data_IF_060077085043
#
_entry.id   IF_060077085043
#
_cell.length_a   1.000
_cell.length_b   1.000
_cell.length_c   1.000
_cell.angle_alpha   90.00
_cell.angle_beta   90.00
_cell.angle_gamma   90.00
#
_symmetry.space_group_name_H-M   'P 1'
#
loop_
_entity.id
_entity.type
_entity.pdbx_description
1 polymer ?
#
# COMPACT_ATOMS: atom_id res chain seq x y z
N UNK A 1 5.17 8.80 25.06
CA UNK A 1 5.59 10.17 24.60
C UNK A 1 5.62 9.91 22.90
N UNK A 2 5.12 10.44 21.88
CA UNK A 2 5.55 10.49 20.59
C UNK A 2 4.84 9.03 19.61
N UNK A 3 4.06 8.32 20.10
CA UNK A 3 3.77 7.68 19.37
C UNK A 3 1.84 8.07 19.19
N UNK A 4 1.30 8.96 18.78
CA UNK A 4 -0.20 9.38 18.16
C UNK A 4 -1.02 8.12 18.00
N UNK A 5 -0.30 7.07 17.59
CA UNK A 5 -1.28 5.78 17.08
C UNK A 5 -1.56 5.05 17.95
N UNK A 6 -1.06 5.38 18.93
CA UNK A 6 -1.35 3.81 19.75
C UNK A 6 -0.51 2.35 19.20
N UNK A 7 0.31 2.20 18.63
CA UNK A 7 0.79 1.04 18.40
C UNK A 7 0.11 0.53 17.25
N UNK A 8 -0.95 1.41 16.53
CA UNK A 8 -1.60 0.98 15.17
C UNK A 8 -0.46 0.58 14.11
N UNK A 9 -0.86 -0.48 13.71
CA UNK A 9 -0.27 -0.90 12.08
C UNK A 9 -0.43 -0.02 10.98
N UNK A 10 1.48 0.39 10.61
CA UNK A 10 0.92 1.11 9.73
C UNK A 10 1.53 0.97 8.15
N UNK A 11 1.22 1.02 7.21
CA UNK A 11 1.53 0.51 5.83
C UNK A 11 1.67 1.56 5.27
N UNK A 12 3.09 2.42 4.45
CA UNK A 12 3.09 3.29 3.67
C UNK A 12 4.01 2.90 2.13
N UNK A 13 2.96 3.28 1.29
CA UNK A 13 2.74 3.40 0.00
C UNK A 13 3.49 4.61 -0.82
N UNK A 14 4.88 3.73 -1.55
CA UNK A 14 6.12 4.17 -2.58
C UNK A 14 5.94 3.87 -3.47
N UNK A 15 6.03 4.99 -4.69
CA UNK A 15 6.58 4.43 -5.99
C UNK A 15 7.91 5.47 -6.49
N UNK A 16 8.22 5.63 -7.73
CA UNK A 16 9.14 5.95 -8.78
C UNK A 16 8.97 7.55 -8.37
N UNK A 17 7.69 8.41 -7.89
CA UNK A 17 7.73 9.67 -7.78
C UNK A 17 8.32 10.20 -6.60
N UNK A 18 8.14 8.78 -5.58
CA UNK A 18 8.27 9.18 -3.89
C UNK A 18 10.44 9.92 -4.06
N UNK A 19 10.23 10.85 -3.68
CA UNK A 19 11.61 11.07 -3.77
C UNK A 19 11.85 12.16 -2.38
N UNK A 20 13.27 12.37 -2.12
CA UNK A 20 13.13 13.43 -0.76
C UNK A 20 13.55 12.99 0.76
N UNK A 21 12.40 14.19 1.16
CA UNK A 21 11.58 13.94 2.35
C UNK A 21 11.18 12.80 2.96
N UNK A 22 10.25 12.16 1.66
CA UNK A 22 9.65 11.44 1.76
C UNK A 22 10.47 9.56 1.85
N UNK A 23 11.58 9.56 1.12
CA UNK A 23 12.31 8.44 1.29
C UNK A 23 12.84 8.23 2.63
N UNK A 24 13.03 9.67 2.94
CA UNK A 24 13.75 9.84 4.34
C UNK A 24 12.94 8.99 5.58
N UNK A 25 11.42 9.70 5.36
CA UNK A 25 10.33 8.95 6.30
C UNK A 25 10.02 7.52 6.23
N UNK A 26 10.08 7.19 4.58
CA UNK A 26 10.20 5.59 4.60
C UNK A 26 10.91 4.76 4.96
N UNK A 27 12.41 5.48 4.66
CA UNK A 27 13.39 4.42 5.29
C UNK A 27 13.36 4.53 6.60
N UNK A 28 13.06 6.01 7.15
CA UNK A 28 12.99 5.17 8.70
C UNK A 28 12.11 4.86 9.52
N UNK A 29 11.09 4.93 8.78
CA UNK A 29 9.65 3.96 9.40
C UNK A 29 10.14 2.22 9.24
N UNK A 30 10.61 2.06 8.21
CA UNK A 30 10.90 0.44 7.79
C UNK A 30 12.36 -0.03 8.75
N UNK A 31 13.29 0.93 8.80
CA UNK A 31 14.51 0.54 9.63
C UNK A 31 14.28 0.74 11.21
N UNK A 32 13.33 0.85 11.29
CA UNK A 32 12.72 0.61 12.97
C UNK A 32 11.66 -0.37 12.85
N UNK A 33 11.39 -0.93 12.04
CA UNK A 33 10.34 -1.75 11.79
C UNK A 33 8.64 -1.39 12.35
N UNK A 34 8.89 0.34 11.49
CA UNK A 34 7.46 0.89 12.59
C UNK A 34 6.34 0.91 11.28
N UNK A 35 6.54 0.42 10.39
CA UNK A 35 5.71 0.43 8.80
C UNK A 35 6.13 -0.40 7.81
N UNK A 36 5.37 -1.28 7.24
CA UNK A 36 5.51 -2.09 5.66
C UNK A 36 5.51 -1.45 4.84
N UNK A 37 6.53 -1.22 4.05
CA UNK A 37 6.74 -0.35 2.82
C UNK A 37 6.11 -1.35 1.84
N UNK A 38 5.37 -0.66 0.86
CA UNK A 38 5.05 -1.72 -0.38
C UNK A 38 4.69 -0.49 -1.31
N UNK A 39 4.92 -1.25 -2.75
CA UNK A 39 4.70 -0.63 -3.72
C UNK A 39 6.32 -0.91 -4.75
N UNK A 40 6.72 0.59 -5.43
CA UNK A 40 7.67 0.84 -6.20
C UNK A 40 9.09 0.94 -5.67
N UNK A 41 10.36 0.89 -6.11
CA UNK A 41 11.23 1.35 -5.78
C UNK A 41 11.13 3.13 -5.97
N UNK A 42 11.67 4.12 -5.18
CA UNK A 42 11.47 5.16 -4.96
C UNK A 42 12.65 5.82 -5.60
N UNK A 43 12.64 7.17 -5.53
CA UNK A 43 13.68 7.80 -7.03
C UNK A 43 15.23 7.79 -6.32
N UNK A 44 15.36 7.85 -5.06
CA UNK A 44 16.57 8.00 -5.27
C UNK A 44 17.49 9.31 -4.61
N UNK A 45 16.51 10.29 -4.42
CA UNK A 45 16.99 11.93 -4.15
C UNK A 45 17.47 12.03 -2.35
N UNK A 46 18.51 11.62 -1.93
CA UNK A 46 19.24 11.43 -1.04
C UNK A 46 20.35 12.62 -0.98
N UNK A 47 20.23 13.86 -1.13
CA UNK A 47 20.75 14.86 -1.36
C UNK A 47 20.29 16.25 -0.87
N UNK A 48 21.41 16.86 0.00
CA UNK A 48 20.85 18.23 -0.15
C UNK A 48 21.80 19.12 -0.28
N UNK A 49 20.86 20.35 -1.22
CA UNK A 49 20.88 21.59 -2.00
C UNK A 49 21.05 22.35 -1.29
N UNK A 50 22.28 23.47 -1.50
CA UNK A 50 22.10 24.85 -0.58
C UNK A 50 22.18 25.94 -1.67
N UNK A 51 21.91 26.88 -1.65
CA UNK A 51 22.00 27.89 -2.70
C UNK A 51 23.29 29.24 -2.08
N UNK A 52 24.31 29.11 -2.63
CA UNK A 52 25.54 30.16 -2.41
C UNK A 52 25.49 31.34 -2.81
N UNK A 53 25.37 32.59 -2.96
CA UNK A 53 24.92 33.43 -3.40
C UNK A 53 26.49 34.15 -4.29
N UNK A 54 26.31 34.53 -5.02
CA UNK A 54 27.59 35.08 -5.89
C UNK A 54 27.82 36.17 -6.22
N UNK A 55 28.62 37.15 -6.07
CA UNK A 55 28.93 38.46 -6.26
C UNK A 55 27.84 38.95 -8.05
N UNK A 56 26.73 39.57 -6.88
CA UNK A 56 25.93 40.37 -8.49
C UNK A 56 24.61 39.36 -7.52
N UNK A 57 23.85 39.14 -8.87
CA UNK A 57 22.25 38.81 -8.50
C UNK A 57 22.05 37.41 -8.73
N UNK A 58 23.02 36.64 -9.19
CA UNK A 58 23.35 35.13 -8.89
C UNK A 58 23.35 34.29 -7.66
N UNK A 59 23.04 33.00 -7.70
CA UNK A 59 23.56 32.45 -6.97
C UNK A 59 23.93 30.56 -7.54
N UNK A 60 24.39 30.22 -6.22
CA UNK A 60 25.17 28.53 -6.64
C UNK A 60 24.51 27.47 -6.37
N UNK A 61 23.76 26.89 -6.47
CA UNK A 61 23.40 25.45 -6.15
C UNK A 61 24.18 24.45 -6.38
N UNK A 62 24.34 24.22 -4.57
CA UNK A 62 25.83 23.33 -4.50
C UNK A 62 25.01 22.55 -3.99
N UNK A 63 25.36 20.76 -4.15
CA UNK A 63 25.13 19.40 -3.10
C UNK A 63 25.73 19.79 -1.94
N UNK A 64 25.37 20.12 -0.47
CA UNK A 64 26.19 20.22 0.31
C UNK A 64 26.65 18.77 1.72
N UNK A 65 25.44 17.84 1.55
CA UNK A 65 25.28 16.52 2.00
C UNK A 65 24.49 15.55 1.62
N UNK A 66 25.12 14.48 2.02
CA UNK A 66 23.81 13.60 1.71
C UNK A 66 23.08 12.93 2.99
N UNK A 67 21.60 12.17 2.64
CA UNK A 67 20.74 11.73 3.79
C UNK A 67 21.05 9.85 4.02
N UNK A 68 21.06 9.43 5.04
CA UNK A 68 21.34 8.05 5.16
C UNK A 68 19.95 7.74 6.63
N UNK A 69 19.55 6.69 6.20
CA UNK A 69 18.42 6.11 7.12
C UNK A 69 19.38 5.78 8.44
N UNK A 70 18.33 5.23 9.14
CA UNK A 70 18.67 5.17 10.97
C UNK A 70 20.18 3.87 10.54
N UNK A 71 19.58 2.69 9.75
CA UNK A 71 20.80 2.00 9.59
C UNK A 71 21.81 2.09 8.73
N UNK A 72 22.42 3.22 8.08
CA UNK A 72 23.61 4.08 7.68
C UNK A 72 23.17 3.52 6.27
N UNK A 73 22.51 2.99 5.68
CA UNK A 73 22.48 3.05 4.27
C UNK A 73 21.61 3.99 3.56
N UNK A 74 22.71 4.39 2.09
CA UNK A 74 22.53 5.84 1.73
C UNK A 74 21.33 5.65 0.81
N UNK A 75 20.72 6.76 0.80
CA UNK A 75 19.33 6.89 0.15
C UNK A 75 19.97 7.45 -1.24
N UNK A 76 20.81 8.09 -1.84
CA UNK A 76 21.06 8.56 -2.60
C UNK A 76 21.54 7.51 -3.97
N UNK A 77 21.05 8.11 -5.07
CA UNK A 77 20.98 7.25 -6.51
C UNK A 77 20.54 5.75 -6.48
N UNK A 78 20.34 5.08 -5.21
CA UNK A 78 19.85 3.86 -4.65
C UNK A 78 18.60 3.92 -4.58
N UNK A 79 17.66 5.04 -3.56
CA UNK A 79 16.41 4.77 -3.23
C UNK A 79 16.13 4.02 -2.22
N UNK A 80 14.71 3.92 -1.66
CA UNK A 80 14.09 3.34 -0.57
C UNK A 80 13.51 1.89 -1.37
N UNK A 81 14.11 0.83 -0.78
CA UNK A 81 13.58 -0.42 -1.60
C UNK A 81 12.30 -0.98 -0.95
N UNK A 82 10.54 -1.22 -1.06
CA UNK A 82 9.79 -1.38 -0.72
C UNK A 82 10.08 -3.00 0.00
N UNK A 83 9.46 -3.24 1.36
CA UNK A 83 9.75 -4.26 1.98
C UNK A 83 8.70 -5.43 1.06
N UNK A 84 7.46 -5.24 0.23
CA UNK A 84 6.86 -5.62 -0.77
C UNK A 84 6.70 -4.96 -2.18
N UNK A 85 7.04 -5.76 -2.89
CA UNK A 85 6.87 -4.90 -4.50
C UNK A 85 5.40 -4.96 -5.33
N UNK A 86 4.91 -4.37 -5.19
CA UNK A 86 3.94 -4.52 -5.69
C UNK A 86 3.63 -3.18 -7.11
N UNK A 87 3.38 -4.08 -8.37
CA UNK A 87 3.47 -2.89 -9.47
C UNK A 87 1.84 -3.28 -9.43
N UNK A 88 1.66 -1.66 -9.90
CA UNK A 88 0.21 -1.50 -10.61
C UNK A 88 0.04 -1.67 -12.44
N UNK A 89 -1.09 -2.93 -12.10
CA UNK A 89 -1.38 -3.09 -13.50
C UNK A 89 -1.67 -1.78 -14.24
N UNK A 90 -0.55 -2.48 -15.62
CA UNK A 90 -1.10 -1.45 -16.79
C UNK A 90 -2.95 -1.56 -17.42
N UNK A 91 -3.64 -0.87 -17.21
CA UNK A 91 -5.18 -0.59 -17.68
C UNK A 91 -4.53 -0.57 -18.87
N UNK A 92 -4.60 -1.62 -20.16
CA UNK A 92 -5.04 -1.33 -21.49
C UNK A 92 -6.29 -0.88 -21.74
N UNK A 93 -6.29 0.96 -22.07
CA UNK A 93 -7.59 1.11 -22.90
C UNK A 93 -8.02 0.78 -23.84
N UNK A 94 -7.16 0.65 -25.15
CA UNK A 94 -7.86 -0.74 -25.94
C UNK A 94 -8.11 -2.17 -25.45
N UNK A 95 -8.03 -2.61 -24.49
CA UNK A 95 -8.57 -3.88 -23.69
C UNK A 95 -9.47 -3.69 -23.30
N UNK A 96 -10.09 -2.58 -23.04
CA UNK A 96 -12.05 -2.47 -22.73
C UNK A 96 -12.65 -3.42 -23.53
N UNK A 97 -12.46 -3.46 -24.70
CA UNK A 97 -13.07 -4.50 -26.14
C UNK A 97 -13.87 -5.65 -26.03
N UNK A 98 -13.08 -6.67 -25.30
CA UNK A 98 -13.09 -7.95 -26.02
C UNK A 98 -13.04 -8.93 -25.14
N UNK A 99 -11.81 -9.09 -24.21
CA UNK A 99 -11.86 -10.41 -23.88
C UNK A 99 -11.24 -10.39 -21.81
N UNK A 100 -11.51 -9.01 -21.39
CA UNK A 100 -11.58 -9.32 -19.91
C UNK A 100 -12.87 -10.02 -19.28
N UNK A 101 -14.46 -9.77 -19.91
CA UNK A 101 -15.37 -10.00 -19.73
C UNK A 101 -15.36 -11.30 -19.66
N UNK A 102 -15.07 -12.42 -20.83
CA UNK A 102 -15.24 -13.38 -21.21
C UNK A 102 -14.37 -14.27 -19.52
N UNK A 103 -13.42 -14.25 -18.85
CA UNK A 103 -12.74 -14.88 -18.02
C UNK A 103 -13.47 -14.73 -16.79
N UNK A 104 -13.99 -13.74 -16.33
CA UNK A 104 -14.74 -13.12 -15.11
C UNK A 104 -16.04 -14.66 -15.35
N UNK A 105 -16.66 -14.77 -16.46
CA UNK A 105 -17.97 -15.73 -16.37
C UNK A 105 -17.49 -17.06 -16.06
N UNK A 106 -16.47 -17.66 -16.33
CA UNK A 106 -15.70 -18.65 -15.89
C UNK A 106 -15.75 -19.31 -14.27
N UNK A 107 -16.01 -18.53 -12.97
CA UNK A 107 -15.62 -18.62 -11.91
C UNK A 107 -16.63 -18.34 -11.27
N UNK A 108 -18.25 -18.65 -11.72
CA UNK A 108 -19.63 -19.21 -10.86
C UNK A 108 -18.97 -20.30 -9.86
N UNK A 109 -18.11 -20.16 -8.97
CA UNK A 109 -17.88 -21.49 -8.30
C UNK A 109 -18.88 -22.25 -7.55
N UNK A 110 -19.12 -23.55 -7.84
CA UNK A 110 -20.37 -24.28 -7.28
C UNK A 110 -20.16 -24.17 -5.47
N UNK A 111 -20.74 -23.19 -5.09
CA UNK A 111 -20.83 -23.41 -3.54
C UNK A 111 -21.73 -24.72 -3.01
N UNK A 112 -21.69 -24.81 -1.96
CA UNK A 112 -22.65 -25.49 -1.24
C UNK A 112 -23.85 -25.04 -1.23
N UNK A 113 -23.91 -23.87 -0.95
CA UNK A 113 -25.38 -23.06 -0.73
C UNK A 113 -26.00 -22.68 -2.10
N UNK A 114 -24.96 -22.46 -3.24
CA UNK A 114 -25.57 -22.79 -4.57
C UNK A 114 -26.13 -24.12 -5.26
N UNK A 115 -26.35 -24.84 -4.41
CA UNK A 115 -26.96 -26.51 -4.82
C UNK A 115 -28.28 -26.37 -4.47
N UNK A 116 -29.11 -27.14 -5.05
CA UNK A 116 -30.30 -27.21 -4.81
C UNK A 116 -30.77 -28.03 -3.97
N UNK A 117 -31.43 -27.30 -2.78
CA UNK A 117 -31.50 -28.41 -1.32
C UNK A 117 -30.56 -27.87 -0.53
N UNK A 118 -29.45 -26.99 -0.87
CA UNK A 118 -28.89 -26.48 0.17
C UNK A 118 -29.24 -26.13 1.56
N UNK A 119 -29.12 -27.00 2.74
CA UNK A 119 -29.75 -26.42 3.92
C UNK A 119 -29.64 -25.45 4.47
N UNK A 120 -30.19 -24.30 4.78
CA UNK A 120 -30.24 -22.96 5.44
C UNK A 120 -29.43 -22.97 6.97
N UNK A 121 -28.74 -22.22 7.27
CA UNK A 121 -28.18 -21.82 8.65
C UNK A 121 -28.84 -21.01 8.96
N UNK A 122 -30.12 -22.02 9.83
CA UNK A 122 -31.55 -21.15 10.62
C UNK A 122 -31.18 -20.67 12.07
N UNK A 123 -30.01 -21.56 11.94
CA UNK A 123 -29.62 -20.75 13.70
C UNK A 123 -29.10 -19.59 14.05
N UNK A 124 -28.78 -18.85 13.05
CA UNK A 124 -27.93 -17.40 13.05
C UNK A 124 -29.20 -16.44 13.48
N UNK A 125 -28.54 -15.69 14.73
CA UNK A 125 -29.08 -14.44 15.23
C UNK A 125 -29.09 -13.32 14.41
N UNK A 126 -30.36 -12.39 14.25
CA UNK A 126 -29.85 -11.29 13.13
C UNK A 126 -29.21 -10.46 13.50
N UNK A 127 -28.04 -10.33 14.39
CA UNK A 127 -27.07 -9.30 14.83
C UNK A 127 -25.71 -10.51 13.98
N UNK A 128 -25.77 -11.37 13.93
CA UNK A 128 -24.95 -12.23 13.29
C UNK A 128 -25.06 -12.02 11.97
N UNK A 129 -26.22 -11.78 11.43
CA UNK A 129 -26.43 -12.01 9.38
C UNK A 129 -26.21 -10.73 9.37
N UNK A 130 -25.99 -9.60 10.12
CA UNK A 130 -25.97 -7.99 9.88
C UNK A 130 -24.32 -7.93 9.83
N UNK A 131 -23.20 -8.43 11.03
CA UNK A 131 -22.47 -8.61 10.60
C UNK A 131 -21.87 -9.11 9.46
N UNK A 132 -22.25 -10.63 9.12
CA UNK A 132 -22.00 -11.10 7.74
C UNK A 132 -22.24 -9.97 6.64
N UNK A 133 -23.34 -9.61 6.59
CA UNK A 133 -23.69 -8.51 5.34
C UNK A 133 -22.41 -7.59 5.45
N UNK A 134 -22.11 -6.60 6.49
CA UNK A 134 -21.59 -5.82 6.52
C UNK A 134 -20.06 -6.27 6.33
N UNK A 135 -19.25 -7.41 6.72
CA UNK A 135 -18.32 -8.02 6.27
C UNK A 135 -18.42 -8.16 4.54
N UNK A 136 -19.25 -8.44 4.48
CA UNK A 136 -19.42 -9.02 2.91
C UNK A 136 -19.16 -7.60 1.89
N UNK A 137 -19.66 -6.59 2.36
CA UNK A 137 -20.18 -5.31 1.51
C UNK A 137 -18.56 -4.69 2.05
N UNK A 138 -17.76 -5.21 2.78
CA UNK A 138 -16.42 -4.25 3.19
C UNK A 138 -15.24 -5.07 2.15
N UNK A 139 -14.99 -6.48 2.17
CA UNK A 139 -15.13 -7.47 1.13
C UNK A 139 -15.20 -7.07 -0.26
N UNK A 140 -16.24 -6.48 -0.83
CA UNK A 140 -17.11 -6.25 -2.48
C UNK A 140 -16.36 -5.04 -2.58
N UNK A 141 -16.63 -4.14 -1.85
CA UNK A 141 -15.83 -2.33 -1.80
C UNK A 141 -14.07 -2.93 -1.96
N UNK A 142 -13.46 -3.50 -1.07
CA UNK A 142 -12.74 -3.42 -1.57
C UNK A 142 -11.92 -4.54 -2.78
N UNK A 143 -12.92 -5.28 -2.98
CA UNK A 143 -12.40 -6.18 -4.23
C UNK A 143 -12.40 -4.97 -5.88
N UNK A 144 -13.58 -4.14 -5.32
CA UNK A 144 -13.71 -3.43 -6.35
C UNK A 144 -12.38 -2.27 -6.73
N UNK A 145 -11.52 -1.99 -5.28
CA UNK A 145 -10.73 -1.02 -5.23
C UNK A 145 -9.40 -2.04 -5.73
N UNK A 146 -9.33 -3.06 -5.79
CA UNK A 146 -8.34 -3.82 -6.74
C UNK A 146 -7.81 -3.61 -8.18
N UNK A 147 -9.73 -3.08 -8.50
CA UNK A 147 -9.58 -3.18 -10.52
C UNK A 147 -9.05 -1.51 -10.48
N UNK A 148 -8.88 -0.75 -9.42
CA UNK A 148 -8.89 1.11 -9.66
C UNK A 148 -7.30 0.98 -9.25
N UNK A 149 -7.01 0.59 -8.14
CA UNK A 149 -6.00 0.91 -7.19
C UNK A 149 -5.12 -0.14 -6.95
N UNK A 150 -4.58 -1.02 -7.39
CA UNK A 150 -4.18 -2.35 -7.07
C UNK A 150 -3.19 -2.22 -6.03
N UNK A 151 -2.65 -1.29 -6.14
CA UNK A 151 -1.22 -0.66 -4.90
C UNK A 151 -2.11 -0.44 -3.49
N UNK A 152 -3.24 0.17 -3.36
CA UNK A 152 -4.03 0.77 -2.49
C UNK A 152 -4.88 -0.33 -1.97
N UNK A 153 -5.07 -1.09 -2.61
CA UNK A 153 -6.05 -2.27 -2.18
C UNK A 153 -5.17 -3.65 -1.74
N UNK A 154 -3.83 -3.81 -2.19
CA UNK A 154 -2.74 -4.75 -1.50
C UNK A 154 -2.48 -3.80 -0.11
N UNK A 155 -2.38 -3.03 -0.04
CA UNK A 155 -2.28 -2.11 1.49
C UNK A 155 -3.09 -2.39 2.24
N UNK A 156 -4.44 -2.33 1.83
CA UNK A 156 -5.15 -2.20 2.91
C UNK A 156 -5.64 -3.96 3.13
N UNK A 157 -5.53 -4.94 2.27
CA UNK A 157 -5.25 -6.19 2.84
C UNK A 157 -4.69 -6.44 3.71
N UNK A 158 -2.90 -6.07 3.38
CA UNK A 158 -1.83 -6.20 4.72
C UNK A 158 -2.56 -5.35 6.11
N UNK A 159 -2.75 -4.07 6.07
CA UNK A 159 -3.47 -3.83 7.08
C UNK A 159 -5.12 -4.49 7.76
N UNK A 160 -5.70 -5.17 6.98
CA UNK A 160 -6.49 -5.93 7.76
C UNK A 160 -6.21 -6.94 8.30
N UNK A 161 -5.03 -7.71 7.63
CA UNK A 161 -4.40 -9.08 8.00
C UNK A 161 -3.81 -8.45 9.43
N UNK A 162 -2.62 -7.18 9.55
CA UNK A 162 -1.65 -7.52 10.32
C UNK A 162 -2.87 -7.25 12.20
N UNK A 163 -4.72 -6.14 11.66
CA UNK A 163 -5.38 -6.50 12.68
C UNK A 163 -5.84 -7.43 12.69
N UNK A 164 -5.79 -8.42 11.99
CA UNK A 164 -6.96 -9.69 12.06
C UNK A 164 -5.85 -10.78 13.13
N UNK A 165 -4.63 -10.76 13.19
CA UNK A 165 -3.66 -11.70 13.60
C UNK A 165 -3.35 -10.83 14.56
N UNK A 166 -2.74 -9.61 15.06
CA UNK A 166 -2.60 -8.47 16.64
C UNK A 166 -3.68 -9.36 17.77
N UNK A 167 -2.63 -9.84 18.33
CA UNK A 167 -3.54 -9.91 20.05
C UNK A 167 -4.00 -8.70 20.23
N UNK A 168 -5.13 -8.41 20.40
CA UNK A 168 -5.96 -7.75 21.64
C UNK A 168 -5.03 -8.13 22.82
N UNK A 169 -4.74 -6.59 23.34
CA UNK A 169 -3.76 -5.97 24.46
C UNK A 169 -5.07 -7.00 25.96
#
# INVERSE_FOLDING_TARGET
>A
PGDLADGKPIVVLINGGSASASEIVAGALQDHRRAIVVGTKSFGKGSVQTLIPLKGEGAMRLTTARYYTPSGRSIQSLGVMPDIVVNQPVVDPAAEGTEAKAAVDQTKQRTEASLRGAITNDSMSDDEKKLLEDERARTEEAAKLRDEDYQLAYAVDILRGLNAVAVKP
#
